data_IF_813991565370
#
_entry.id   IF_813991565370
#
_cell.length_a   1.000
_cell.length_b   1.000
_cell.length_c   1.000
_cell.angle_alpha   90.00
_cell.angle_beta   90.00
_cell.angle_gamma   90.00
#
_symmetry.space_group_name_H-M   'P 1'
#
loop_
_entity.id
_entity.type
_entity.pdbx_description
1 polymer ?
#
# COMPACT_ATOMS: atom_id res chain seq x y z
N UNK A 1 3.04 -0.25 -19.32
CA UNK A 1 2.52 -1.30 -18.34
C UNK A 1 2.63 -0.25 -16.81
N UNK A 2 1.31 -0.51 -16.30
CA UNK A 2 1.33 0.02 -15.16
C UNK A 2 2.03 -0.41 -14.60
N UNK A 3 2.35 0.74 -13.46
CA UNK A 3 3.03 0.20 -11.94
C UNK A 3 1.93 -0.97 -10.55
N UNK A 4 2.48 -1.10 -10.09
CA UNK A 4 1.45 -2.23 -9.35
C UNK A 4 2.17 -1.66 -8.05
N UNK A 5 0.76 -1.05 -7.39
CA UNK A 5 1.25 -0.52 -5.89
C UNK A 5 0.20 -2.01 -5.33
N UNK A 6 1.15 -2.45 -4.35
CA UNK A 6 0.82 -3.66 -3.24
C UNK A 6 0.50 -2.94 -1.76
N UNK A 7 -0.77 -2.71 -1.18
CA UNK A 7 -0.93 -2.48 0.08
C UNK A 7 -1.18 -3.34 1.10
N UNK A 8 -0.22 -3.45 2.24
CA UNK A 8 -0.77 -4.61 3.16
C UNK A 8 -1.57 -4.43 3.73
N UNK A 9 -2.48 -4.61 4.85
CA UNK A 9 -3.42 -3.97 5.36
C UNK A 9 -4.07 -5.08 6.56
N UNK A 10 -4.50 -4.80 7.76
CA UNK A 10 -4.91 -5.73 8.77
C UNK A 10 -6.33 -5.19 9.24
N UNK A 11 -7.21 -6.21 10.39
CA UNK A 11 -8.07 -5.85 10.89
C UNK A 11 -7.74 -4.62 11.84
N UNK A 12 -8.67 -3.92 11.88
CA UNK A 12 -8.72 -2.64 13.11
C UNK A 12 -7.36 -1.62 12.80
N UNK A 13 -7.36 -1.58 11.75
CA UNK A 13 -6.21 -0.36 11.38
C UNK A 13 -6.59 0.92 11.08
N UNK A 14 -6.86 1.74 11.43
CA UNK A 14 -7.50 3.20 11.05
C UNK A 14 -6.21 3.60 9.98
N UNK A 15 -4.90 3.52 10.14
CA UNK A 15 -4.09 3.92 9.17
C UNK A 15 -4.20 3.21 7.59
N UNK A 16 -4.21 1.91 7.71
CA UNK A 16 -4.96 0.92 6.62
C UNK A 16 -5.80 1.99 6.35
N UNK A 17 -6.63 2.27 6.50
CA UNK A 17 -8.02 2.89 5.98
C UNK A 17 -7.98 4.77 5.30
N UNK A 18 -6.93 5.00 5.99
CA UNK A 18 -6.42 6.25 5.30
C UNK A 18 -5.62 5.97 4.20
N UNK A 19 -4.81 4.99 4.38
CA UNK A 19 -4.25 4.55 3.22
C UNK A 19 -4.90 4.45 1.95
N UNK A 20 -5.76 3.58 2.05
CA UNK A 20 -6.55 3.26 0.76
C UNK A 20 -7.54 4.32 0.63
N UNK A 21 -8.07 5.36 1.12
CA UNK A 21 -8.54 6.37 0.75
C UNK A 21 -7.45 7.31 -0.23
N UNK A 22 -6.37 7.29 0.27
CA UNK A 22 -5.10 8.29 -0.59
C UNK A 22 -4.83 7.73 -1.74
N UNK A 23 -4.98 5.67 -1.89
CA UNK A 23 -4.70 5.40 -3.47
C UNK A 23 -5.63 5.60 -4.19
N UNK A 24 -6.74 5.46 -3.78
CA UNK A 24 -8.33 5.60 -4.26
C UNK A 24 -8.39 7.15 -4.93
N UNK A 25 -7.54 7.89 -4.21
CA UNK A 25 -7.67 9.28 -4.82
C UNK A 25 -6.42 10.06 -5.69
N UNK A 26 -5.66 8.85 -5.41
CA UNK A 26 -4.15 9.12 -6.57
C UNK A 26 -4.41 8.23 -8.06
N UNK A 27 -5.10 6.71 -7.74
CA UNK A 27 -5.00 6.27 -8.46
C UNK A 27 -5.46 7.02 -9.72
N UNK A 28 -6.79 7.27 -10.30
CA UNK A 28 -7.11 8.38 -11.80
C UNK A 28 -5.60 8.96 -12.05
N UNK A 29 -5.64 9.80 -11.34
CA UNK A 29 -4.48 10.79 -11.47
C UNK A 29 -3.39 9.91 -12.37
N UNK A 30 -2.22 9.10 -11.15
CA UNK A 30 -1.68 8.14 -11.67
C UNK A 30 -1.42 6.81 -12.70
N UNK A 31 -2.59 6.28 -12.30
CA UNK A 31 -2.76 5.21 -13.49
C UNK A 31 -2.01 3.84 -12.95
N UNK A 32 -2.14 3.77 -11.96
CA UNK A 32 -1.07 2.81 -11.09
C UNK A 32 -2.24 1.55 -10.76
N UNK A 33 -2.00 0.28 -11.00
CA UNK A 33 -2.95 -0.88 -10.61
C UNK A 33 -2.73 -0.94 -8.56
N UNK A 34 -3.71 -1.47 -7.91
CA UNK A 34 -3.88 -1.31 -6.75
C UNK A 34 -4.01 -3.23 -5.92
N UNK A 35 -2.95 -3.68 -5.40
CA UNK A 35 -3.19 -4.76 -5.00
C UNK A 35 -3.36 -4.54 -3.47
N UNK A 36 -4.49 -5.48 -2.82
CA UNK A 36 -4.33 -5.18 -1.10
C UNK A 36 -4.10 -6.59 -0.84
N UNK A 37 -3.50 -6.82 0.31
CA UNK A 37 -3.23 -8.18 0.71
C UNK A 37 -3.76 -7.53 2.55
N UNK A 38 -4.53 -8.47 2.67
CA UNK A 38 -5.22 -8.36 4.06
C UNK A 38 -4.24 -9.62 5.11
N UNK A 39 -3.93 -9.19 5.76
CA UNK A 39 -2.78 -9.83 6.88
C UNK A 39 -3.54 -10.64 7.87
N UNK A 40 -4.46 -10.16 7.95
CA UNK A 40 -5.43 -10.79 8.93
C UNK A 40 -5.56 -12.60 9.02
N UNK A 41 -5.59 -13.42 10.23
CA UNK A 41 -5.45 -14.64 9.85
C UNK A 41 -4.47 -15.56 9.13
N UNK A 42 -2.93 -14.54 8.31
CA UNK A 42 -2.10 -15.34 8.13
C UNK A 42 -1.10 -15.27 9.09
N UNK A 43 -0.97 -16.43 9.69
CA UNK A 43 0.36 -16.17 10.69
C UNK A 43 1.56 -15.68 10.25
N UNK A 44 2.41 -15.97 9.11
CA UNK A 44 3.38 -15.33 8.69
C UNK A 44 3.38 -14.19 8.25
N UNK A 45 2.48 -13.35 7.86
CA UNK A 45 2.27 -12.12 7.29
C UNK A 45 1.86 -11.18 8.66
N UNK A 46 1.18 -11.53 9.20
CA UNK A 46 0.91 -11.17 10.40
C UNK A 46 2.22 -11.06 11.22
N UNK A 47 2.95 -12.37 11.58
CA UNK A 47 4.26 -11.69 12.15
C UNK A 47 5.31 -10.84 11.21
N UNK A 48 5.27 -11.05 10.15
CA UNK A 48 6.33 -10.07 9.50
C UNK A 48 5.81 -8.59 9.26
N UNK A 49 4.01 -8.17 9.07
CA UNK A 49 4.16 -6.85 8.47
C UNK A 49 3.06 -6.34 9.56
N UNK A 50 2.38 -6.98 10.91
CA UNK A 50 1.52 -6.65 11.48
C UNK A 50 1.89 -5.28 12.31
N UNK A 51 3.43 -4.86 13.02
CA UNK A 51 3.74 -3.41 13.24
C UNK A 51 3.53 -2.36 12.49
N UNK A 52 3.94 -2.95 10.89
CA UNK A 52 4.16 -1.84 10.10
C UNK A 52 2.97 -1.76 9.71
N UNK A 53 1.83 -1.48 9.36
CA UNK A 53 0.65 -1.69 8.94
C UNK A 53 0.11 -0.17 8.98
N UNK A 54 0.32 0.70 7.58
CA UNK A 54 0.21 -0.33 6.07
C UNK A 54 0.91 -0.17 5.58
N UNK A 55 1.71 -1.40 4.91
CA UNK A 55 2.81 -1.37 4.05
C UNK A 55 2.65 -0.97 2.82
N UNK A 56 3.21 -0.14 2.04
CA UNK A 56 3.47 -0.22 0.70
C UNK A 56 4.44 -0.30 0.03
N UNK A 57 4.01 -0.90 -1.10
CA UNK A 57 5.15 -1.81 -2.39
C UNK A 57 4.89 -0.91 -3.49
N UNK A 58 5.77 -0.83 -4.02
CA UNK A 58 5.67 -0.26 -5.69
C UNK A 58 6.32 -1.51 -6.17
N UNK A 59 5.65 -2.28 -7.78
CA UNK A 59 6.61 -3.65 -8.20
C UNK A 59 7.38 -3.86 -6.99
N UNK A 60 6.96 -4.55 -6.65
CA UNK A 60 7.39 -5.58 -5.27
C UNK A 60 8.57 -5.09 -4.23
N UNK A 61 8.94 -3.57 -4.36
CA UNK A 61 9.85 -3.04 -3.55
C UNK A 61 9.30 -2.32 -2.48
N UNK A 62 9.21 -2.50 -1.20
CA UNK A 62 8.78 -1.54 -0.22
C UNK A 62 8.94 -0.08 0.20
N UNK A 63 8.19 0.91 -0.20
CA UNK A 63 8.61 1.89 -0.28
C UNK A 63 8.30 2.78 1.12
N UNK A 64 7.42 2.53 1.85
CA UNK A 64 6.58 3.06 2.84
C UNK A 64 5.78 2.37 4.26
N UNK A 65 5.87 2.67 5.47
CA UNK A 65 5.43 1.97 6.81
C UNK A 65 4.41 3.17 6.95
N UNK A 66 3.10 2.49 7.70
CA UNK A 66 2.54 3.79 8.53
C UNK A 66 1.62 4.47 7.32
N UNK A 67 1.87 4.61 6.26
CA UNK A 67 1.26 5.92 5.47
C UNK A 67 1.78 5.63 4.43
N UNK A 68 0.67 6.41 3.01
CA UNK A 68 0.93 6.54 1.83
C UNK A 68 1.87 7.79 1.64
N UNK A 69 3.26 7.24 0.97
CA UNK A 69 4.21 8.74 0.73
C UNK A 69 3.80 9.07 -0.67
N UNK A 70 2.96 9.90 -0.56
CA UNK A 70 2.49 10.53 -2.40
C UNK A 70 3.72 11.39 -3.24
N UNK A 71 4.78 11.61 -2.39
CA UNK A 71 5.95 11.92 -3.51
C UNK A 71 6.17 10.82 -4.08
N UNK A 72 6.99 9.25 -3.38
CA UNK A 72 7.47 8.22 -3.86
C UNK A 72 5.87 7.80 -4.85
N UNK A 73 5.30 7.91 -4.17
CA UNK A 73 4.13 7.35 -5.98
C UNK A 73 4.11 7.99 -6.91
N UNK A 74 4.56 9.23 -6.92
CA UNK A 74 4.56 10.23 -8.16
C UNK A 74 5.81 9.79 -9.12
N UNK A 75 6.97 9.44 -7.87
CA UNK A 75 8.06 9.03 -8.61
C UNK A 75 8.51 8.08 -9.62
N UNK A 76 7.83 7.13 -8.79
CA UNK A 76 7.80 5.58 -9.40
C UNK A 76 6.35 5.22 -10.25
N UNK A 77 4.84 5.80 -10.25
CA UNK A 77 4.54 5.34 -11.04
C UNK A 77 4.09 6.86 -12.34
N UNK A 78 4.85 7.79 -12.53
CA UNK A 78 4.63 8.30 -13.41
C UNK A 78 4.97 8.03 -14.59
N UNK A 79 4.21 7.89 -15.79
CA UNK A 79 5.14 7.16 -16.89
C UNK A 79 5.87 8.51 -18.10
#
# INVERSE_FOLDING_TARGET
>A
MAAVVRLYVGRDCHLCELARADLARLRPELGFDVEEVDITGEPELEREYRRWLPVVEIDGERVSVYRVEEAELRARTHP
#
